data_IF_064092904535
#
_entry.id   IF_064092904535
#
_cell.length_a   1.000
_cell.length_b   1.000
_cell.length_c   1.000
_cell.angle_alpha   90.00
_cell.angle_beta   90.00
_cell.angle_gamma   90.00
#
_symmetry.space_group_name_H-M   'P 1'
#
loop_
_entity.id
_entity.type
_entity.pdbx_description
1 polymer ?
#
# COMPACT_ATOMS: atom_id res chain seq x y z
N UNK A 1 -0.45 -6.74 -5.79
CA UNK A 1 -2.06 -6.40 -4.80
C UNK A 1 -3.18 -7.09 -5.87
N UNK A 2 -3.26 -6.48 -6.69
CA UNK A 2 -4.48 -6.35 -7.40
C UNK A 2 -4.65 -8.00 -7.88
N UNK A 3 -3.81 -8.46 -8.29
CA UNK A 3 -3.85 -10.40 -8.84
C UNK A 3 -4.29 -10.80 -7.44
N UNK A 4 -4.09 -10.37 -5.68
CA UNK A 4 -4.21 -11.16 -4.83
C UNK A 4 -5.58 -10.79 -4.65
N UNK A 5 -6.37 -10.20 -5.02
CA UNK A 5 -8.19 -10.05 -5.19
C UNK A 5 -8.99 -10.41 -6.33
N UNK A 6 -8.34 -9.89 -7.55
CA UNK A 6 -8.54 -10.09 -8.93
C UNK A 6 -8.37 -11.67 -9.50
N UNK A 7 -8.88 -11.92 -10.53
CA UNK A 7 -8.50 -12.84 -11.43
C UNK A 7 -7.10 -12.40 -12.16
N UNK A 8 -6.22 -13.35 -12.72
CA UNK A 8 -5.47 -12.81 -12.88
C UNK A 8 -5.29 -12.61 -14.54
N UNK A 9 -6.45 -12.83 -15.28
CA UNK A 9 -6.98 -11.74 -16.75
C UNK A 9 -7.55 -10.51 -16.57
N UNK A 10 -7.49 -10.06 -15.18
CA UNK A 10 -8.16 -8.71 -15.21
C UNK A 10 -7.00 -7.77 -15.64
N UNK A 11 -7.79 -6.72 -16.44
CA UNK A 11 -6.98 -6.09 -17.33
C UNK A 11 -6.49 -4.59 -16.12
N UNK A 12 -5.28 -4.15 -16.32
CA UNK A 12 -4.82 -3.15 -15.46
C UNK A 12 -4.16 -2.10 -16.23
N UNK A 13 -5.22 -0.20 -15.21
CA UNK A 13 -4.85 0.46 -15.78
C UNK A 13 -3.88 0.85 -15.02
N UNK A 14 -2.57 1.30 -15.29
CA UNK A 14 -1.27 1.64 -14.71
C UNK A 14 -1.78 3.37 -14.33
N UNK A 15 -1.54 3.83 -12.91
CA UNK A 15 -1.79 5.42 -12.78
C UNK A 15 -0.21 5.55 -11.87
N UNK A 16 0.13 7.11 -12.74
CA UNK A 16 1.53 7.73 -12.14
C UNK A 16 1.47 8.00 -10.80
N UNK A 17 0.42 8.63 -10.63
CA UNK A 17 0.19 9.10 -9.14
C UNK A 17 -1.27 8.73 -8.21
N UNK A 18 -1.40 8.69 -7.08
CA UNK A 18 -2.45 8.62 -6.26
C UNK A 18 -3.89 8.96 -6.67
N UNK A 19 -3.98 10.46 -7.38
CA UNK A 19 -4.64 10.98 -7.56
C UNK A 19 -5.58 10.14 -8.56
N UNK A 20 -4.68 10.06 -10.09
CA UNK A 20 -5.04 9.37 -10.77
C UNK A 20 -5.90 8.02 -10.83
N UNK A 21 -5.61 7.41 -9.71
CA UNK A 21 -6.52 6.16 -8.99
C UNK A 21 -7.89 6.60 -8.80
N UNK A 22 -8.37 7.60 -8.32
CA UNK A 22 -9.56 8.60 -8.05
C UNK A 22 -10.40 9.14 -9.27
N UNK A 23 -9.19 9.79 -10.39
CA UNK A 23 -9.58 10.18 -11.66
C UNK A 23 -10.49 9.24 -12.41
N UNK A 24 -9.44 8.19 -12.48
CA UNK A 24 -9.84 6.82 -13.38
C UNK A 24 -11.48 5.86 -12.96
N UNK A 25 -11.43 6.15 -11.74
CA UNK A 25 -12.73 5.45 -11.52
C UNK A 25 -13.81 6.75 -11.75
N UNK A 26 -13.63 8.01 -11.36
CA UNK A 26 -14.85 8.98 -11.39
C UNK A 26 -15.07 9.51 -12.82
N UNK A 27 -14.35 8.96 -14.18
CA UNK A 27 -14.42 9.03 -15.19
C UNK A 27 -14.54 7.86 -15.85
N UNK A 28 -15.14 6.46 -15.44
CA UNK A 28 -15.61 5.32 -15.66
C UNK A 28 -14.39 4.77 -16.59
N UNK A 29 -13.12 5.17 -16.74
CA UNK A 29 -12.22 4.27 -17.27
C UNK A 29 -11.10 2.76 -16.32
N UNK A 30 -11.82 2.62 -15.39
CA UNK A 30 -11.76 1.73 -14.29
C UNK A 30 -12.77 1.35 -13.61
N UNK A 31 -13.17 0.36 -13.30
CA UNK A 31 -14.32 -0.06 -12.50
C UNK A 31 -14.03 0.36 -10.38
N UNK A 32 -12.48 -0.06 -10.31
CA UNK A 32 -12.42 -0.23 -9.16
C UNK A 32 -10.67 0.14 -9.02
N UNK A 33 -10.32 0.69 -7.65
CA UNK A 33 -9.19 1.22 -8.26
C UNK A 33 -8.19 0.62 -6.61
N UNK A 34 -7.07 0.46 -6.69
CA UNK A 34 -6.01 -0.37 -5.86
C UNK A 34 -5.26 0.79 -5.30
N UNK A 35 -5.32 1.28 -4.16
CA UNK A 35 -4.64 2.72 -3.67
C UNK A 35 -4.35 1.82 -1.81
N UNK A 36 -2.99 2.03 -2.21
CA UNK A 36 -2.18 1.92 -0.69
C UNK A 36 -2.53 2.74 0.37
N UNK A 37 -2.52 2.08 1.44
CA UNK A 37 -3.30 3.21 2.72
C UNK A 37 -1.68 3.14 3.74
N UNK A 38 -1.22 2.18 3.84
CA UNK A 38 -0.25 1.83 4.62
C UNK A 38 0.89 0.82 4.66
N UNK A 39 1.50 1.38 5.32
CA UNK A 39 2.83 -0.01 5.10
C UNK A 39 3.16 0.09 6.50
N UNK A 40 3.52 -1.40 7.04
CA UNK A 40 4.35 -1.52 8.60
C UNK A 40 5.13 -1.29 8.83
N UNK A 41 6.23 -1.05 7.95
CA UNK A 41 7.13 0.03 8.01
C UNK A 41 7.56 1.17 8.17
N UNK A 42 6.86 2.00 7.11
CA UNK A 42 6.55 3.24 7.03
C UNK A 42 5.37 4.09 7.30
N UNK A 43 4.45 3.11 7.63
CA UNK A 43 3.40 3.57 8.45
C UNK A 43 2.49 4.87 7.65
N UNK A 44 1.67 5.26 7.56
CA UNK A 44 0.44 5.79 7.04
C UNK A 44 1.12 6.78 5.26
N UNK A 45 0.18 6.17 5.08
CA UNK A 45 0.71 7.22 3.62
C UNK A 45 -0.60 8.23 3.38
N UNK A 46 -0.41 9.27 3.92
CA UNK A 46 -0.71 10.41 4.17
C UNK A 46 -1.75 10.81 3.24
N UNK A 47 -1.04 10.64 1.84
CA UNK A 47 -1.73 11.47 0.24
C UNK A 47 -2.99 10.71 -0.20
N UNK A 48 -3.07 9.67 0.80
CA UNK A 48 -4.07 8.43 0.17
C UNK A 48 -5.45 8.64 1.35
N UNK A 49 -5.44 9.29 2.16
CA UNK A 49 -6.42 9.33 3.32
C UNK A 49 -7.05 11.17 3.01
N UNK A 50 -5.83 11.97 2.52
CA UNK A 50 -6.21 13.26 1.80
C UNK A 50 -7.09 13.02 0.57
N UNK A 51 -7.14 12.23 -0.12
CA UNK A 51 -7.86 12.07 -1.57
C UNK A 51 -9.05 11.65 -1.30
N UNK A 52 -9.18 10.46 -0.07
CA UNK A 52 -10.04 9.88 0.57
C UNK A 52 -11.23 10.63 1.08
N UNK A 53 -10.84 12.05 1.48
CA UNK A 53 -11.79 12.80 1.90
C UNK A 53 -12.40 13.66 0.42
N UNK A 54 -11.32 14.23 -0.28
CA UNK A 54 -11.54 14.85 -1.57
C UNK A 54 -12.83 14.39 -2.61
N UNK A 55 -12.86 13.17 -2.80
CA UNK A 55 -13.55 12.55 -3.49
C UNK A 55 -14.65 11.01 -3.09
N UNK A 56 -15.61 11.31 -3.55
CA UNK A 56 -16.91 10.31 -2.85
C UNK A 56 -16.72 8.99 -3.58
N UNK A 57 -15.62 8.14 -3.37
CA UNK A 57 -15.56 6.91 -3.68
C UNK A 57 -15.79 5.88 -2.47
N UNK A 58 -15.83 4.77 -2.20
CA UNK A 58 -16.21 3.71 -1.20
C UNK A 58 -14.84 3.02 -1.42
N UNK A 59 -14.97 2.78 0.17
CA UNK A 59 -14.25 1.32 0.01
C UNK A 59 -14.84 0.20 -0.17
N UNK A 60 -14.12 -0.64 -0.99
CA UNK A 60 -14.83 -1.86 -1.28
C UNK A 60 -14.29 -3.07 -0.80
N UNK A 61 -12.59 -2.96 -0.35
CA UNK A 61 -12.64 -4.12 0.14
C UNK A 61 -10.98 -3.62 0.89
N UNK A 62 -10.44 -4.65 1.68
CA UNK A 62 -9.25 -4.65 1.93
C UNK A 62 -8.05 -5.68 1.21
N UNK A 63 -6.98 -5.60 1.33
CA UNK A 63 -5.64 -6.04 0.53
C UNK A 63 -4.67 -5.93 1.17
N UNK A 64 -4.28 -6.69 2.29
CA UNK A 64 -2.83 -6.68 3.29
C UNK A 64 -1.59 -7.32 1.66
N UNK A 65 -0.83 -6.70 1.20
CA UNK A 65 0.77 -7.81 0.89
C UNK A 65 1.86 -7.60 1.53
N UNK A 66 2.18 -8.92 1.62
CA UNK A 66 3.50 -8.87 2.12
C UNK A 66 4.50 -8.45 0.64
N UNK A 67 5.39 -7.58 1.80
CA UNK A 67 6.38 -7.12 0.59
C UNK A 67 7.44 -7.91 0.33
N UNK A 68 7.91 -8.48 -0.26
CA UNK A 68 8.74 -9.65 -0.59
C UNK A 68 9.96 -8.94 -1.75
N UNK A 69 11.27 -8.77 -1.45
CA UNK A 69 12.33 -8.10 -2.45
C UNK A 69 13.50 -9.46 -3.13
N UNK A 70 13.18 -9.15 -4.50
CA UNK A 70 14.42 -10.49 -4.71
C UNK A 70 15.21 -9.72 -5.88
N UNK A 71 16.41 -10.17 -5.73
CA UNK A 71 17.35 -9.91 -6.58
C UNK A 71 17.30 -10.44 -8.28
N UNK A 72 17.13 -9.70 -8.83
CA UNK A 72 16.51 -10.08 -10.60
C UNK A 72 18.15 -9.81 -11.43
N UNK A 73 18.05 -10.43 -12.34
CA UNK A 73 19.03 -10.44 -13.31
C UNK A 73 18.64 -11.08 -14.83
N UNK A 74 19.32 -10.28 -15.55
CA UNK A 74 19.24 -10.76 -16.73
C UNK A 74 19.17 -12.56 -17.04
N UNK A 75 18.81 -13.36 -17.82
CA UNK A 75 18.70 -14.78 -18.02
C UNK A 75 20.44 -14.90 -18.24
N UNK A 76 20.74 -16.35 -17.34
CA UNK A 76 22.71 -17.05 -17.45
C UNK A 76 23.56 -15.64 -16.84
N UNK A 77 22.90 -14.95 -16.02
CA UNK A 77 23.99 -14.07 -15.06
C UNK A 77 24.05 -14.87 -14.09
N UNK A 78 25.68 -14.64 -13.34
CA UNK A 78 25.46 -15.47 -12.10
C UNK A 78 25.53 -13.88 -10.78
N UNK A 79 25.73 -14.51 -8.95
CA UNK A 79 25.44 -13.53 -9.00
C UNK A 79 26.97 -12.81 -8.51
N UNK A 80 27.87 -13.60 -8.57
CA UNK A 80 29.56 -13.35 -8.48
C UNK A 80 29.74 -12.26 -9.71
N UNK A 81 28.74 -12.25 -10.57
CA UNK A 81 29.14 -11.05 -11.48
C UNK A 81 28.49 -9.78 -11.78
N UNK A 82 27.44 -9.62 -10.47
CA UNK A 82 26.67 -8.27 -9.99
C UNK A 82 27.56 -7.50 -9.05
N UNK A 83 28.01 -6.37 -9.48
CA UNK A 83 28.23 -5.17 -9.28
C UNK A 83 27.71 -4.19 -8.34
N UNK A 84 26.61 -4.06 -9.30
CA UNK A 84 25.34 -2.80 -8.68
C UNK A 84 24.26 -3.81 -8.68
N UNK A 85 23.48 -2.68 -7.65
CA UNK A 85 21.88 -2.78 -7.57
C UNK A 85 20.48 -1.83 -7.86
N UNK A 86 20.20 -2.08 -8.71
CA UNK A 86 19.22 -0.85 -8.84
C UNK A 86 17.54 -0.61 -8.43
N UNK A 87 17.12 0.23 -7.70
CA UNK A 87 15.52 0.11 -7.17
C UNK A 87 15.07 1.60 -7.08
N UNK A 88 13.76 1.59 -6.46
CA UNK A 88 13.75 2.66 -5.44
C UNK A 88 14.22 2.65 -4.21
N UNK A 89 14.12 3.95 -3.83
CA UNK A 89 15.27 4.25 -2.68
C UNK A 89 14.97 3.00 -1.70
N UNK A 90 13.42 3.57 -1.05
CA UNK A 90 13.30 2.57 0.10
C UNK A 90 12.87 0.94 -0.27
N UNK A 91 13.65 0.49 -1.23
CA UNK A 91 13.34 -0.82 -1.26
C UNK A 91 14.94 -1.15 -1.36
N UNK A 92 16.08 -0.34 -1.66
CA UNK A 92 17.31 -0.29 -1.45
C UNK A 92 17.63 -0.20 -0.12
N UNK A 93 17.07 0.55 1.13
CA UNK A 93 17.08 0.73 2.17
C UNK A 93 16.72 -0.43 3.08
N UNK A 94 15.71 -1.19 2.63
CA UNK A 94 14.65 -2.34 3.07
C UNK A 94 15.65 -3.22 2.71
N UNK A 95 16.82 -3.46 1.63
CA UNK A 95 17.86 -4.25 1.79
C UNK A 95 19.29 -4.03 1.98
N UNK A 96 19.32 -3.16 2.84
CA UNK A 96 20.36 -2.76 3.35
C UNK A 96 21.75 -3.44 3.50
N UNK A 97 21.30 -4.40 4.18
CA UNK A 97 22.23 -5.74 4.82
C UNK A 97 22.49 -6.35 3.68
N UNK A 98 21.45 -7.30 3.32
CA UNK A 98 21.93 -8.08 2.05
C UNK A 98 22.62 -7.35 1.18
N UNK A 99 22.69 -5.94 0.20
CA UNK A 99 23.01 -5.11 0.14
C UNK A 99 25.01 -5.00 -0.02
N UNK A 100 24.82 -4.53 1.39
CA UNK A 100 26.35 -4.30 2.14
C UNK A 100 27.35 -5.93 2.12
N UNK A 101 26.32 -7.01 2.59
CA UNK A 101 27.28 -8.49 2.92
C UNK A 101 27.62 -9.16 1.59
N UNK A 102 27.23 -8.45 0.26
CA UNK A 102 27.65 -8.92 -1.23
C UNK A 102 28.85 -7.49 -1.65
N UNK A 103 28.64 -6.22 -1.12
CA UNK A 103 29.30 -5.14 -1.54
C UNK A 103 28.69 -4.61 -3.15
N UNK A 104 27.72 -4.70 -3.17
CA UNK A 104 27.19 -4.25 -3.97
C UNK A 104 26.78 -2.50 -4.23
N UNK A 105 27.11 -1.77 -5.42
CA UNK A 105 26.64 -0.51 -4.91
C UNK A 105 25.36 -0.16 -5.52
N UNK A 106 24.23 0.51 -4.26
CA UNK A 106 23.21 0.90 -4.97
C UNK A 106 22.77 2.04 -5.74
N UNK A 107 21.87 1.71 -6.66
CA UNK A 107 21.40 3.11 -7.48
C UNK A 107 20.10 3.12 -7.71
N UNK A 108 19.85 4.08 -7.16
CA UNK A 108 18.35 4.78 -6.77
C UNK A 108 17.61 4.84 -8.58
N UNK A 109 16.44 4.48 -8.63
CA UNK A 109 15.58 4.11 -9.82
C UNK A 109 14.19 5.15 -9.12
N UNK A 110 13.46 5.31 -10.08
CA UNK A 110 12.02 6.38 -9.82
C UNK A 110 11.22 5.11 -9.38
N UNK A 111 11.00 3.81 -9.43
CA UNK A 111 10.25 2.11 -8.79
C UNK A 111 11.00 1.34 -8.65
N UNK A 112 10.53 0.19 -8.48
CA UNK A 112 10.77 -1.25 -8.38
C UNK A 112 10.91 -2.30 -9.41
N UNK A 113 9.48 -1.98 -9.97
CA UNK A 113 9.08 -2.74 -11.32
C UNK A 113 9.73 -1.86 -12.31
N UNK A 114 10.15 -0.79 -12.56
CA UNK A 114 10.43 -0.15 -13.84
C UNK A 114 12.06 -0.26 -13.40
N UNK A 115 12.75 -0.56 -12.21
CA UNK A 115 14.08 -0.69 -12.23
C UNK A 115 14.49 -1.88 -13.29
N UNK A 116 13.27 -3.66 -12.84
CA UNK A 116 13.24 -4.10 -13.70
C UNK A 116 13.02 -4.14 -15.00
N UNK A 117 12.50 -3.41 -15.23
CA UNK A 117 12.12 -3.43 -17.03
C UNK A 117 12.76 -2.79 -17.89
N UNK A 118 13.72 -1.74 -16.83
CA UNK A 118 14.74 -1.10 -17.41
C UNK A 118 15.97 -2.04 -17.79
N UNK A 119 16.31 -2.74 -16.62
CA UNK A 119 17.19 -4.21 -16.81
C UNK A 119 16.67 -4.96 -17.64
N UNK A 120 16.05 -5.14 -18.14
CA UNK A 120 15.47 -6.25 -19.30
C UNK A 120 15.69 -5.36 -20.86
N UNK A 121 15.28 -4.01 -21.03
CA UNK A 121 15.22 -4.08 -22.25
C UNK A 121 16.75 -2.88 -22.50
N UNK A 122 17.53 -2.79 -21.31
CA UNK A 122 18.85 -2.14 -21.65
C UNK A 122 19.98 -3.80 -20.92
N UNK A 123 20.32 -4.27 -21.09
CA UNK A 123 21.08 -5.65 -20.38
C UNK A 123 22.29 -4.83 -19.75
N UNK A 124 22.84 -5.54 -18.89
CA UNK A 124 24.33 -5.20 -18.05
C UNK A 124 24.65 -6.04 -17.60
N UNK A 125 25.88 -6.92 -17.62
CA UNK A 125 26.25 -7.76 -17.09
C UNK A 125 26.49 -8.46 -15.91
N UNK A 126 26.94 -6.94 -14.97
CA UNK A 126 27.18 -6.48 -13.60
C UNK A 126 26.18 -5.87 -12.71
N UNK A 127 24.58 -5.81 -13.34
CA UNK A 127 23.65 -5.06 -12.53
C UNK A 127 22.90 -6.22 -12.39
N UNK A 128 22.06 -5.85 -11.19
CA UNK A 128 20.92 -6.70 -10.99
C UNK A 128 19.91 -5.36 -10.88
N UNK A 129 18.56 -6.10 -10.46
CA UNK A 129 17.29 -5.12 -10.31
C UNK A 129 16.78 -6.06 -8.67
N UNK A 130 16.11 -4.58 -7.22
CA UNK A 130 15.48 -5.16 -6.47
C UNK A 130 14.05 -5.02 -6.75
N UNK A 131 13.00 -6.23 -7.14
CA UNK A 131 12.21 -5.99 -7.31
C UNK A 131 11.41 -7.12 -6.61
N UNK A 132 9.71 -7.43 -7.21
CA UNK A 132 9.25 -8.39 -6.85
C UNK A 132 9.49 -9.72 -7.89
N UNK A 133 9.11 -10.45 -7.34
CA UNK A 133 9.13 -11.99 -7.92
C UNK A 133 8.48 -11.93 -9.35
N UNK A 134 6.96 -10.93 -9.11
CA UNK A 134 6.48 -11.20 -10.76
C UNK A 134 6.77 -9.82 -11.57
N UNK A 135 7.84 -9.15 -11.10
CA UNK A 135 8.19 -8.56 -12.10
C UNK A 135 9.69 -9.04 -12.73
N UNK A 136 9.88 -10.17 -12.42
CA UNK A 136 11.04 -11.05 -12.79
C UNK A 136 10.41 -11.80 -13.57
N UNK A 137 9.19 -12.30 -13.40
CA UNK A 137 7.95 -13.09 -14.33
C UNK A 137 7.87 -12.22 -15.85
N UNK A 138 7.45 -11.23 -15.07
CA UNK A 138 6.60 -10.09 -16.29
C UNK A 138 8.04 -9.61 -17.35
N UNK A 139 8.99 -9.68 -16.62
CA UNK A 139 9.79 -9.28 -18.25
C UNK A 139 11.11 -9.64 -18.32
N UNK A 140 11.11 -11.16 -18.21
CA UNK A 140 11.81 -12.81 -18.09
C UNK A 140 13.32 -12.55 -17.18
N UNK A 141 13.16 -11.82 -16.62
CA UNK A 141 14.39 -11.81 -15.71
C UNK A 141 14.45 -13.02 -14.45
N UNK A 142 15.54 -13.44 -14.17
CA UNK A 142 16.02 -14.59 -13.18
C UNK A 142 15.77 -14.40 -11.87
N UNK A 143 15.86 -15.17 -10.79
CA UNK A 143 15.51 -14.91 -9.49
C UNK A 143 17.22 -15.04 -9.49
N UNK A 144 17.57 -14.56 -9.29
CA UNK A 144 19.20 -14.71 -7.94
C UNK A 144 19.17 -15.18 -6.77
N UNK A 145 18.03 -14.63 -6.05
CA UNK A 145 17.70 -14.56 -4.42
C UNK A 145 16.67 -13.87 -4.45
N UNK A 146 16.04 -14.43 -3.45
CA UNK A 146 14.21 -14.20 -2.88
C UNK A 146 14.66 -13.91 -1.69
N UNK A 147 13.48 -13.19 -1.02
CA UNK A 147 13.35 -12.92 0.76
C UNK A 147 14.58 -11.70 1.16
N UNK A 148 14.80 -11.09 -0.30
CA UNK A 148 16.52 -10.34 0.39
C UNK A 148 16.10 -9.05 1.47
N UNK A 149 14.85 -8.60 1.67
CA UNK A 149 14.42 -7.50 2.46
C UNK A 149 14.96 -7.93 3.93
N UNK A 150 15.46 -6.91 4.58
CA UNK A 150 15.48 -6.78 6.12
C UNK A 150 14.85 -7.39 7.13
N UNK A 151 13.59 -6.74 6.99
CA UNK A 151 12.50 -7.18 8.25
C UNK A 151 11.33 -8.10 7.06
N UNK A 152 11.62 -9.02 7.86
CA UNK A 152 10.21 -10.15 7.04
C UNK A 152 8.98 -9.93 7.19
N UNK A 153 8.70 -8.93 8.40
CA UNK A 153 7.16 -8.34 8.65
C UNK A 153 7.35 -6.94 7.95
N UNK A 154 7.33 -6.73 6.61
CA UNK A 154 7.01 -5.71 5.69
C UNK A 154 5.43 -6.12 4.48
N UNK A 155 4.48 -5.37 5.10
CA UNK A 155 3.19 -5.21 4.47
C UNK A 155 2.67 -3.91 4.11
N UNK A 156 2.01 -4.32 3.29
CA UNK A 156 1.32 -3.30 3.06
C UNK A 156 -0.28 -3.33 2.33
N UNK A 157 -0.79 -2.39 3.36
CA UNK A 157 -2.35 -2.58 3.57
C UNK A 157 -2.90 -1.69 2.04
N UNK A 158 -3.79 -2.06 1.16
CA UNK A 158 -4.27 -1.55 0.53
C UNK A 158 -6.13 -1.49 0.55
N UNK A 159 -6.68 -0.30 -0.07
CA UNK A 159 -8.27 -0.32 -0.17
C UNK A 159 -8.58 -0.41 -1.59
N UNK A 160 -9.38 -1.03 -1.88
CA UNK A 160 -9.92 -1.70 -3.22
C UNK A 160 -10.83 -0.35 -3.39
N UNK A 161 -10.79 0.67 -4.14
CA UNK A 161 -12.15 1.81 -4.12
C UNK A 161 -12.74 1.31 -5.15
N UNK A 162 -14.32 2.15 -5.08
CA UNK A 162 -15.16 1.50 -6.32
C UNK A 162 -16.21 2.82 -5.89
N UNK A 163 -17.23 2.93 -6.98
CA UNK A 163 -18.28 3.91 -6.89
C UNK A 163 -19.58 3.90 -6.18
N UNK A 164 -19.73 2.13 -5.72
CA UNK A 164 -20.57 1.29 -4.88
C UNK A 164 -20.05 0.97 -3.61
N UNK A 165 -21.04 0.93 -3.08
CA UNK A 165 -21.21 0.09 -1.49
C UNK A 165 -20.87 -0.98 -1.91
N UNK A 166 -19.98 -1.93 -0.93
CA UNK A 166 -19.85 -3.45 -1.56
C UNK A 166 -20.86 -3.91 -0.39
N UNK A 167 -20.88 -5.34 -0.83
CA UNK A 167 -21.58 -6.61 -0.03
C UNK A 167 -21.31 -6.30 1.33
N UNK A 168 -22.20 -6.54 2.02
CA UNK A 168 -22.40 -6.80 3.48
C UNK A 168 -21.42 -8.22 3.60
N UNK A 169 -20.92 -8.50 4.07
CA UNK A 169 -20.13 -9.73 4.68
C UNK A 169 -19.76 -9.96 6.36
N UNK A 170 -19.66 -11.29 6.35
CA UNK A 170 -19.38 -11.58 7.69
C UNK A 170 -18.10 -11.34 8.56
N UNK A 171 -17.39 -10.77 7.80
CA UNK A 171 -15.83 -10.08 8.33
C UNK A 171 -16.22 -9.02 7.84
N UNK A 172 -16.95 -7.91 7.89
CA UNK A 172 -17.13 -6.60 7.33
C UNK A 172 -16.57 -5.50 8.33
N UNK A 173 -15.70 -4.52 8.07
CA UNK A 173 -15.21 -3.68 8.40
C UNK A 173 -15.61 -1.90 8.19
N UNK A 174 -15.79 -1.01 8.68
CA UNK A 174 -16.20 0.04 8.57
C UNK A 174 -14.63 0.61 8.51
N UNK A 175 -14.86 2.03 8.10
CA UNK A 175 -13.77 3.11 8.34
C UNK A 175 -14.23 4.41 7.89
N UNK A 176 -13.89 5.00 9.41
CA UNK A 176 -15.46 6.56 9.69
C UNK A 176 -13.70 7.76 9.72
N UNK A 177 -14.09 8.62 9.19
CA UNK A 177 -13.47 10.30 9.54
C UNK A 177 -14.30 10.89 10.27
N UNK A 178 -14.34 11.08 11.61
CA UNK A 178 -14.70 12.67 12.23
C UNK A 178 -14.00 13.51 12.65
N UNK A 179 -15.12 14.66 13.28
CA UNK A 179 -13.70 15.45 14.34
C UNK A 179 -14.42 16.01 15.46
N UNK A 180 -13.67 15.75 16.47
CA UNK A 180 -14.64 16.12 17.75
C UNK A 180 -14.02 17.93 18.17
N UNK A 181 -14.72 18.76 18.93
CA UNK A 181 -14.95 19.64 19.55
C UNK A 181 -13.37 19.42 20.31
N UNK A 182 -12.90 21.08 20.31
CA UNK A 182 -11.31 21.17 21.06
C UNK A 182 -11.41 21.07 22.44
N UNK A 183 -11.95 20.56 23.30
CA UNK A 183 -12.18 20.11 25.11
C UNK A 183 -11.61 18.97 25.26
N UNK A 184 -11.22 18.72 26.64
CA UNK A 184 -11.13 17.84 27.29
C UNK A 184 -11.77 16.90 27.28
N UNK A 185 -11.66 15.74 27.38
CA UNK A 185 -12.39 14.24 27.21
C UNK A 185 -13.45 14.04 25.59
N UNK A 186 -13.13 14.89 24.72
CA UNK A 186 -13.99 14.72 23.64
C UNK A 186 -13.45 13.58 22.81
N UNK A 187 -12.29 13.32 22.38
CA UNK A 187 -11.97 12.37 21.95
C UNK A 187 -12.80 10.37 22.48
N UNK A 188 -12.03 10.75 24.16
CA UNK A 188 -12.15 9.76 24.92
C UNK A 188 -13.87 9.56 24.65
N UNK A 189 -15.08 10.27 24.33
CA UNK A 189 -16.45 10.06 24.83
C UNK A 189 -16.58 8.99 23.49
N UNK A 190 -15.84 10.40 21.88
CA UNK A 190 -16.44 8.90 21.27
C UNK A 190 -15.88 7.52 20.99
N UNK A 191 -14.06 7.50 21.46
CA UNK A 191 -13.97 6.63 21.61
C UNK A 191 -14.63 5.30 22.80
N UNK A 192 -15.47 5.48 23.73
CA UNK A 192 -16.10 5.00 24.57
C UNK A 192 -17.56 4.64 23.96
N UNK A 193 -17.98 5.15 23.29
CA UNK A 193 -19.36 4.64 22.37
C UNK A 193 -18.93 2.98 21.89
N UNK A 194 -18.11 2.93 21.02
CA UNK A 194 -17.45 1.84 20.68
C UNK A 194 -17.36 0.87 21.18
N UNK A 195 -16.33 1.48 22.45
CA UNK A 195 -16.22 0.35 23.93
C UNK A 195 -16.91 -0.07 24.31
N UNK A 196 -18.16 0.69 24.26
CA UNK A 196 -19.61 0.31 25.38
C UNK A 196 -20.73 -1.06 24.75
N UNK A 197 -20.13 -1.04 23.14
CA UNK A 197 -20.73 -1.81 22.69
C UNK A 197 -20.03 -3.26 21.68
N UNK A 198 -18.73 -3.29 23.00
CA UNK A 198 -18.16 -4.21 21.96
C UNK A 198 -17.37 -4.40 21.05
N UNK A 199 -17.09 -3.09 19.86
CA UNK A 199 -16.64 -2.92 18.93
C UNK A 199 -15.24 -2.86 18.77
N UNK A 200 -14.70 -3.56 18.31
CA UNK A 200 -12.92 -3.70 18.52
C UNK A 200 -12.60 -2.54 17.12
N UNK A 201 -11.58 -1.75 17.56
CA UNK A 201 -10.86 -1.33 16.74
C UNK A 201 -9.76 -1.56 16.25
N UNK A 202 -9.18 -1.43 14.70
CA UNK A 202 -8.22 -1.94 14.36
C UNK A 202 -7.34 -0.96 13.61
N UNK A 203 -7.38 0.70 13.61
CA UNK A 203 -7.03 1.80 13.32
C UNK A 203 -7.71 2.81 13.91
N UNK A 204 -6.46 3.66 14.42
CA UNK A 204 -6.76 5.25 14.88
C UNK A 204 -5.24 5.78 14.87
N UNK A 205 -6.06 7.11 13.86
CA UNK A 205 -4.83 7.99 13.54
C UNK A 205 -5.44 9.22 13.54
N UNK A 206 -4.42 10.48 14.08
CA UNK A 206 -4.84 11.98 14.17
C UNK A 206 -4.52 12.63 13.01
N UNK A 207 -5.02 13.37 12.09
CA UNK A 207 -4.47 14.26 11.43
C UNK A 207 -4.68 15.77 11.48
N UNK A 208 -4.04 16.67 11.19
CA UNK A 208 -4.45 18.02 11.31
C UNK A 208 -5.49 18.27 10.12
N UNK A 209 -6.02 19.24 10.62
CA UNK A 209 -7.05 19.79 9.67
C UNK A 209 -6.54 20.77 8.78
N UNK A 210 -6.70 20.64 7.63
CA UNK A 210 -5.80 21.73 6.67
C UNK A 210 -6.11 23.25 6.77
N UNK A 211 -7.82 23.61 7.23
CA UNK A 211 -8.05 24.94 6.97
C UNK A 211 -8.49 25.21 8.20
N UNK A 212 -8.30 24.70 9.63
CA UNK A 212 -8.17 25.23 11.05
C UNK A 212 -6.89 24.20 12.16
N UNK A 213 -5.94 25.49 11.81
CA UNK A 213 -5.12 24.87 12.88
C UNK A 213 -5.20 24.31 13.75
N UNK A 214 -4.33 23.47 14.49
CA UNK A 214 -4.72 23.21 16.20
C UNK A 214 -6.11 22.02 15.95
N UNK A 215 -6.85 22.04 14.96
CA UNK A 215 -8.19 20.83 15.20
C UNK A 215 -7.98 19.87 14.21
N UNK A 216 -8.11 18.22 14.74
CA UNK A 216 -7.64 17.53 14.33
C UNK A 216 -8.68 16.89 13.21
N UNK A 217 -8.26 15.53 12.94
CA UNK A 217 -9.49 14.55 12.23
C UNK A 217 -9.47 13.56 12.49
N UNK A 218 -9.74 12.43 13.25
CA UNK A 218 -9.70 11.06 13.70
C UNK A 218 -9.87 9.90 12.54
N UNK A 219 -8.86 9.42 11.60
CA UNK A 219 -9.21 8.14 11.17
C UNK A 219 -9.58 7.12 11.92
N UNK A 220 -10.47 6.45 11.76
CA UNK A 220 -10.97 4.92 12.67
C UNK A 220 -11.32 3.89 11.69
N UNK A 221 -10.97 2.49 11.87
CA UNK A 221 -11.67 1.56 11.76
C UNK A 221 -11.58 0.63 12.27
N UNK A 222 -12.67 -0.15 12.34
CA UNK A 222 -13.70 -0.78 13.00
C UNK A 222 -13.85 -2.17 12.55
N UNK A 223 -14.26 -2.88 13.47
CA UNK A 223 -14.74 -4.34 12.82
C UNK A 223 -15.96 -4.49 13.13
N UNK A 224 -16.71 -4.63 12.39
CA UNK A 224 -18.08 -4.59 11.50
C UNK A 224 -19.03 -3.37 10.38
N UNK A 225 -20.22 -4.03 10.39
CA UNK A 225 -20.64 -3.45 9.17
C UNK A 225 -21.40 -2.17 9.80
N UNK A 226 -21.02 -0.85 9.14
CA UNK A 226 -21.28 0.67 10.08
C UNK A 226 -23.64 0.77 9.93
N UNK A 227 -23.60 -0.41 9.02
CA UNK A 227 -25.55 -0.96 9.32
C UNK A 227 -25.81 -1.87 10.29
N UNK A 228 -24.93 -2.35 10.69
CA UNK A 228 -25.09 -3.31 12.05
C UNK A 228 -25.76 -2.48 12.86
N UNK A 229 -26.87 -2.72 14.09
CA UNK A 229 -27.52 -2.04 15.10
C UNK A 229 -26.75 -1.35 16.11
N UNK A 230 -25.39 -2.45 16.59
CA UNK A 230 -24.48 -1.57 16.96
C UNK A 230 -23.56 -0.60 16.71
N UNK A 231 -23.13 -1.31 15.61
CA UNK A 231 -22.86 -0.38 15.07
C UNK A 231 -22.77 1.28 14.56
N UNK A 232 -24.12 1.01 14.16
CA UNK A 232 -24.86 2.36 13.59
C UNK A 232 -25.33 3.20 15.02
N UNK A 233 -25.29 3.23 16.10
CA UNK A 233 -25.31 3.58 17.06
C UNK A 233 -24.33 4.32 18.13
N UNK A 234 -23.17 3.74 17.14
CA UNK A 234 -21.51 3.79 17.91
C UNK A 234 -21.61 5.35 16.92
#
# INVERSE_FOLDING_TARGET
AVYQHFPRDTETLPCHSLKEIFEAIESGRATHGMLPIENSTAGSINQSYDLLLEYDLKIWAEVILRVRHCLLANPGTSIEQIRRVRSHPQALAQCERYIASHNFEPISYYDTAGSARELAENPQPDMAAIASRLAGEMYGLQVLDSDIEDLRFNYTRFFILGTEDPPRTEHSKTSVVFATRHVPRALYTCLGEFAERDINLTKLESRPRRNKPWHYLFYLDFEGHWQEPHCEKA
#
